data_IF_106947177709
#
_entry.id   IF_106947177709
#
_cell.length_a   1.000
_cell.length_b   1.000
_cell.length_c   1.000
_cell.angle_alpha   90.00
_cell.angle_beta   90.00
_cell.angle_gamma   90.00
#
_symmetry.space_group_name_H-M   'P 1'
#
loop_
_entity.id
_entity.type
_entity.pdbx_description
1 polymer ?
#
# COMPACT_ATOMS: atom_id res chain seq x y z
N UNK A 1 -0.59 -4.34 -21.67
CA UNK A 1 -0.86 -3.13 -20.82
C UNK A 1 -0.45 -3.78 -19.27
N UNK A 2 0.35 -3.37 -17.99
CA UNK A 2 0.53 -4.14 -17.54
C UNK A 2 -0.21 -3.87 -15.92
N UNK A 3 -0.40 -4.34 -14.91
CA UNK A 3 -1.01 -3.43 -13.50
C UNK A 3 0.01 -4.01 -12.59
N UNK A 4 0.36 -2.95 -11.54
CA UNK A 4 1.46 -3.17 -10.61
C UNK A 4 0.44 -3.53 -9.50
N UNK A 5 1.34 -4.64 -9.06
CA UNK A 5 0.94 -5.03 -7.35
C UNK A 5 1.74 -5.02 -6.68
N UNK A 6 1.48 -4.74 -5.30
CA UNK A 6 2.37 -4.42 -4.67
C UNK A 6 1.32 -5.48 -2.84
N UNK A 7 2.23 -6.04 -2.58
CA UNK A 7 1.90 -7.08 -1.72
C UNK A 7 2.44 -6.38 -0.03
N UNK A 8 1.92 -6.30 0.81
CA UNK A 8 1.49 -5.78 2.10
C UNK A 8 1.94 -6.58 3.50
N UNK A 9 2.53 -7.20 3.95
CA UNK A 9 2.31 -8.20 5.29
C UNK A 9 2.72 -7.53 5.96
N UNK A 10 1.90 -8.14 7.52
CA UNK A 10 2.29 -7.81 8.74
C UNK A 10 2.00 -6.57 8.96
N UNK A 11 0.91 -5.72 8.64
CA UNK A 11 0.16 -4.64 9.00
C UNK A 11 -0.42 -4.44 9.86
N UNK A 12 -0.36 -3.42 10.65
CA UNK A 12 -0.82 -2.99 11.94
C UNK A 12 -2.25 -2.68 11.42
N UNK A 13 -2.74 -1.86 10.63
CA UNK A 13 -4.27 -1.34 10.58
C UNK A 13 -3.76 -0.60 8.92
N UNK A 14 -4.77 0.14 8.75
CA UNK A 14 -4.72 1.11 7.43
C UNK A 14 -5.44 2.71 7.55
N UNK A 15 -4.45 3.82 7.48
CA UNK A 15 -4.68 4.83 7.78
C UNK A 15 -5.50 5.57 6.71
N UNK A 16 -5.16 5.00 5.52
CA UNK A 16 -5.54 5.90 4.39
C UNK A 16 -6.16 5.44 3.05
N UNK A 17 -7.44 5.36 3.12
CA UNK A 17 -7.68 4.27 1.67
C UNK A 17 -8.26 5.20 0.37
N UNK A 18 -7.48 5.93 -0.71
CA UNK A 18 -8.34 6.00 -1.22
C UNK A 18 -7.35 5.76 -2.99
N UNK A 19 -8.34 6.22 -3.97
CA UNK A 19 -7.93 5.53 -5.47
C UNK A 19 -6.27 6.39 -5.99
N UNK A 20 -5.87 7.19 -5.45
CA UNK A 20 -4.83 7.73 -5.26
C UNK A 20 -3.44 7.99 -4.42
N UNK A 21 -4.07 7.53 -3.12
CA UNK A 21 -3.18 7.29 -2.08
C UNK A 21 -3.66 6.78 -1.09
N UNK A 22 -2.65 5.68 -0.21
CA UNK A 22 -3.12 4.15 0.75
C UNK A 22 -1.63 5.03 1.73
N UNK A 23 -1.97 4.52 2.67
CA UNK A 23 -1.22 4.76 4.13
C UNK A 23 -1.61 3.21 4.76
N UNK A 24 -0.67 2.72 5.19
CA UNK A 24 -0.63 1.49 6.41
C UNK A 24 0.43 1.82 7.04
N UNK A 25 -0.09 1.84 8.65
CA UNK A 25 0.79 1.52 9.96
C UNK A 25 0.85 0.02 9.64
N UNK A 26 2.48 0.33 9.45
CA UNK A 26 3.51 -1.04 9.72
C UNK A 26 4.44 -1.16 11.18
N UNK A 27 4.53 -1.79 11.67
CA UNK A 27 5.36 -2.19 13.18
C UNK A 27 6.03 -0.97 13.39
N UNK A 28 6.95 -0.81 12.48
CA UNK A 28 7.85 0.07 12.90
C UNK A 28 8.07 1.38 11.70
N UNK A 29 6.99 1.89 10.59
CA UNK A 29 7.30 2.95 9.82
C UNK A 29 5.50 2.83 9.56
N UNK A 30 5.31 3.98 8.56
CA UNK A 30 3.89 4.43 7.99
C UNK A 30 4.41 3.99 6.67
N UNK A 31 4.06 3.33 5.87
CA UNK A 31 4.06 2.98 4.54
C UNK A 31 3.24 3.80 3.43
N UNK A 32 3.63 4.67 2.30
CA UNK A 32 2.92 5.84 2.09
C UNK A 32 2.81 5.06 0.20
N UNK A 33 1.72 5.01 -0.23
CA UNK A 33 1.93 4.71 -1.69
C UNK A 33 0.58 5.34 -2.54
N UNK A 34 1.01 5.86 -3.25
CA UNK A 34 1.29 6.58 -4.73
C UNK A 34 0.76 6.70 -5.68
N UNK A 35 -0.31 6.80 -6.33
CA UNK A 35 -0.40 6.10 -7.43
C UNK A 35 -1.56 6.29 -8.17
N UNK A 36 -2.13 5.63 -9.42
CA UNK A 36 -3.75 6.08 -9.92
C UNK A 36 -4.45 4.34 -9.82
N UNK A 37 -5.57 4.72 -9.59
CA UNK A 37 -6.28 3.43 -9.25
C UNK A 37 -5.46 2.28 -8.52
N UNK A 38 -5.70 2.47 -7.35
CA UNK A 38 -5.22 1.70 -6.05
C UNK A 38 -6.63 0.88 -5.75
N UNK A 39 -6.36 0.01 -5.64
CA UNK A 39 -7.43 -0.93 -5.42
C UNK A 39 -7.03 -2.04 -4.20
N UNK A 40 -7.59 -2.56 -3.40
CA UNK A 40 -7.51 -3.72 -2.81
C UNK A 40 -8.00 -4.70 -3.60
N UNK A 41 -7.23 -5.64 -3.96
CA UNK A 41 -7.23 -7.00 -4.35
C UNK A 41 -7.99 -8.27 -3.53
N UNK A 42 -6.91 -8.22 -2.43
CA UNK A 42 -7.25 -9.20 -1.23
C UNK A 42 -6.64 -8.63 0.11
N UNK A 43 -7.84 -8.48 1.20
CA UNK A 43 -6.99 -7.94 2.52
C UNK A 43 -7.64 -9.51 3.41
N UNK A 44 -6.36 -9.63 4.29
CA UNK A 44 -6.72 -10.35 5.21
C UNK A 44 -6.57 -9.48 6.43
N UNK A 45 -6.04 -10.16 7.70
CA UNK A 45 -6.21 -8.97 8.99
C UNK A 45 -4.66 -8.85 8.86
N UNK A 46 -3.23 -9.38 8.29
CA UNK A 46 -2.67 -9.27 8.00
C UNK A 46 -1.57 -8.87 6.98
N UNK A 47 -2.30 -9.36 5.89
CA UNK A 47 -2.04 -9.18 4.46
C UNK A 47 -2.73 -8.08 3.73
N UNK A 48 -2.56 -7.74 2.72
CA UNK A 48 -2.95 -6.89 1.85
C UNK A 48 -2.19 -7.49 0.52
N UNK A 49 -3.22 -7.10 -0.49
CA UNK A 49 -2.61 -7.61 -1.64
C UNK A 49 -3.09 -5.80 -2.73
N UNK A 50 -2.30 -4.98 -2.92
CA UNK A 50 -2.73 -3.87 -3.36
C UNK A 50 -2.68 -3.91 -4.82
N UNK A 51 -3.76 -3.35 -5.78
CA UNK A 51 -3.73 -3.30 -7.26
C UNK A 51 -4.12 -2.01 -7.55
N UNK A 52 -2.77 -1.38 -8.67
CA UNK A 52 -3.09 0.22 -9.20
C UNK A 52 -2.64 -0.33 -10.38
N UNK A 53 -3.18 1.21 -11.30
CA UNK A 53 -2.82 1.54 -12.58
C UNK A 53 -1.32 1.20 -12.89
N UNK A 54 -0.88 2.39 -11.96
CA UNK A 54 0.32 3.56 -11.74
C UNK A 54 0.57 3.87 -10.76
N UNK A 55 2.04 3.52 -10.57
CA UNK A 55 2.58 3.67 -8.65
C UNK A 55 3.37 5.36 -9.65
N UNK A 56 2.75 5.99 -8.70
CA UNK A 56 4.07 7.43 -9.08
C UNK A 56 5.05 7.41 -7.76
N UNK A 57 4.41 6.95 -6.44
CA UNK A 57 5.60 6.93 -5.21
C UNK A 57 5.12 6.16 -4.33
N UNK A 58 6.29 5.83 -3.99
CA UNK A 58 5.86 4.60 -2.87
C UNK A 58 7.34 4.72 -2.11
N UNK A 59 7.09 4.98 -0.73
CA UNK A 59 8.21 5.19 0.40
C UNK A 59 7.87 4.66 1.37
N UNK A 60 9.02 4.33 2.04
CA UNK A 60 9.26 3.50 3.30
C UNK A 60 10.01 4.21 3.99
N UNK A 61 9.90 4.58 5.26
CA UNK A 61 11.13 5.01 5.75
C UNK A 61 12.53 4.09 6.02
N UNK A 62 13.35 4.73 6.12
CA UNK A 62 14.16 3.66 5.98
C UNK A 62 15.32 4.34 7.56
N UNK A 63 16.39 3.59 7.95
CA UNK A 63 16.89 3.60 9.26
C UNK A 63 16.54 3.88 10.60
N UNK A 64 15.23 2.92 10.51
CA UNK A 64 14.73 2.72 11.78
C UNK A 64 15.30 1.92 12.49
#
# INVERSE_FOLDING_TARGET
MSENQLMIERYRRIRRAQENQVEVEMPEYVLTVEGEGLTFQMMTKDEILLNCLRVSSYEKPTGV
#
